data_IF_527641268372
#
_entry.id   IF_527641268372
#
_cell.length_a   1.000
_cell.length_b   1.000
_cell.length_c   1.000
_cell.angle_alpha   90.00
_cell.angle_beta   90.00
_cell.angle_gamma   90.00
#
_symmetry.space_group_name_H-M   'P 1'
#
loop_
_entity.id
_entity.type
_entity.pdbx_description
1 polymer ?
#
# COMPACT_ATOMS: atom_id res chain seq x y z
N UNK A 1 7.25 30.93 20.41
CA UNK A 1 7.58 29.66 21.25
C UNK A 1 8.39 28.18 20.23
N UNK A 2 9.67 28.44 20.69
CA UNK A 2 10.68 27.19 20.14
C UNK A 2 10.97 26.34 21.09
N UNK A 3 9.87 25.02 21.10
CA UNK A 3 9.96 23.81 21.07
C UNK A 3 9.46 22.69 19.99
N UNK A 4 10.61 22.59 18.81
CA UNK A 4 10.41 22.00 17.59
C UNK A 4 11.19 20.91 17.42
N UNK A 5 12.37 21.60 17.90
CA UNK A 5 13.56 20.60 18.03
C UNK A 5 13.76 19.41 19.06
N UNK A 6 13.53 19.36 20.13
CA UNK A 6 13.86 18.53 20.41
C UNK A 6 12.69 17.17 20.62
N UNK A 7 11.83 17.87 20.29
CA UNK A 7 11.27 16.12 19.84
C UNK A 7 11.30 15.43 18.29
N UNK A 8 11.78 16.39 17.65
CA UNK A 8 12.73 15.51 16.13
C UNK A 8 13.99 14.90 16.41
N UNK A 9 14.86 15.48 17.28
CA UNK A 9 16.04 15.11 17.51
C UNK A 9 15.69 13.72 18.37
N UNK A 10 14.60 13.39 19.36
CA UNK A 10 14.03 12.05 20.30
C UNK A 10 14.30 11.28 19.48
N UNK A 11 12.58 11.69 18.16
CA UNK A 11 11.95 10.76 17.39
C UNK A 11 13.34 10.34 16.27
N UNK A 12 14.29 11.17 15.94
CA UNK A 12 15.60 10.44 15.11
C UNK A 12 16.36 9.78 15.95
N UNK A 13 16.43 9.66 17.11
CA UNK A 13 17.13 8.87 17.94
C UNK A 13 16.57 7.45 18.27
N UNK A 14 15.42 7.49 18.21
CA UNK A 14 14.64 6.24 18.44
C UNK A 14 14.44 5.62 17.29
N UNK A 15 14.18 6.16 15.99
CA UNK A 15 13.70 5.73 14.48
C UNK A 15 14.96 5.01 14.04
N UNK A 16 16.04 5.87 14.03
CA UNK A 16 17.14 5.10 13.52
C UNK A 16 17.86 4.34 13.89
N UNK A 17 17.59 3.58 14.62
CA UNK A 17 17.71 1.71 14.87
C UNK A 17 16.96 0.87 14.11
N UNK A 18 15.46 1.40 14.05
CA UNK A 18 14.76 0.83 12.80
C UNK A 18 15.31 0.97 11.68
N UNK A 19 15.62 2.28 10.41
CA UNK A 19 15.57 2.25 9.69
C UNK A 19 16.82 1.40 9.21
N UNK A 20 18.08 1.36 9.97
CA UNK A 20 19.66 0.64 10.00
C UNK A 20 19.68 -0.60 10.03
N UNK A 21 18.09 -1.47 10.71
CA UNK A 21 17.71 -2.48 10.94
C UNK A 21 17.12 -3.46 9.42
N UNK A 22 15.98 -2.17 9.20
CA UNK A 22 15.48 -2.75 8.42
C UNK A 22 16.47 -2.39 6.75
N UNK A 23 16.77 -1.34 6.59
CA UNK A 23 17.72 -1.38 5.23
C UNK A 23 18.55 -2.69 5.21
N UNK A 24 19.44 -2.88 6.64
CA UNK A 24 20.56 -4.18 6.82
C UNK A 24 19.83 -5.68 6.05
N UNK A 25 18.92 -5.42 6.64
CA UNK A 25 17.63 -6.68 6.54
C UNK A 25 17.99 -6.75 4.74
N UNK A 26 18.25 -6.16 3.91
CA UNK A 26 17.95 -5.78 2.40
C UNK A 26 19.13 -5.96 2.08
N UNK A 27 20.38 -6.24 2.55
CA UNK A 27 21.85 -6.60 2.22
C UNK A 27 22.42 -4.97 1.73
N UNK A 28 21.44 -4.07 2.32
CA UNK A 28 22.04 -2.54 1.87
C UNK A 28 22.84 -1.94 3.45
N UNK A 29 24.34 -2.03 3.28
CA UNK A 29 24.87 -1.74 3.66
C UNK A 29 24.57 0.28 4.50
N UNK A 30 24.12 0.48 5.31
CA UNK A 30 24.02 1.72 6.09
C UNK A 30 24.44 2.07 7.50
N UNK A 31 25.13 3.24 7.78
CA UNK A 31 25.51 3.37 8.79
C UNK A 31 24.22 3.95 10.16
N UNK A 32 24.40 3.36 11.27
CA UNK A 32 23.12 4.62 11.88
C UNK A 32 23.21 6.10 11.79
N UNK A 33 24.56 6.42 11.54
CA UNK A 33 24.51 7.88 10.99
C UNK A 33 23.96 8.44 9.73
N UNK A 34 23.71 7.52 8.69
CA UNK A 34 23.18 7.85 7.60
C UNK A 34 21.82 7.72 7.90
N UNK A 35 21.51 6.69 8.93
CA UNK A 35 19.87 6.59 9.11
C UNK A 35 19.59 7.46 9.36
N UNK A 36 20.37 8.21 10.65
CA UNK A 36 19.97 9.41 11.14
C UNK A 36 19.67 10.80 10.50
N UNK A 37 20.42 10.52 9.60
CA UNK A 37 21.01 11.94 8.74
C UNK A 37 19.70 11.82 7.73
N UNK A 38 19.41 11.14 6.84
CA UNK A 38 18.34 10.49 6.15
C UNK A 38 16.65 11.02 7.26
N UNK A 39 16.42 10.73 8.09
CA UNK A 39 15.38 10.93 9.14
C UNK A 39 15.66 12.27 8.85
N UNK A 40 16.41 13.01 9.75
CA UNK A 40 16.08 14.29 9.55
C UNK A 40 16.23 14.82 8.10
N UNK A 41 16.50 15.01 7.12
CA UNK A 41 15.94 15.04 5.58
C UNK A 41 14.85 14.83 5.83
N UNK A 42 14.30 13.96 6.04
CA UNK A 42 12.34 13.55 5.56
C UNK A 42 11.98 14.50 6.78
N UNK A 43 12.23 14.77 7.99
CA UNK A 43 11.42 15.44 8.71
C UNK A 43 11.71 16.91 8.01
N UNK A 44 12.75 17.30 7.70
CA UNK A 44 12.73 18.42 7.04
C UNK A 44 11.74 18.76 5.98
N UNK A 45 11.92 17.66 4.91
CA UNK A 45 10.71 17.93 3.64
C UNK A 45 9.58 17.81 4.08
N UNK A 46 9.16 17.04 5.01
CA UNK A 46 7.62 16.47 5.45
C UNK A 46 6.97 18.11 6.39
N UNK A 47 8.01 18.75 6.74
CA UNK A 47 7.28 19.76 8.03
C UNK A 47 7.43 21.08 7.07
N UNK A 48 8.34 21.17 5.47
CA UNK A 48 7.93 22.15 5.02
C UNK A 48 6.26 22.21 4.67
N UNK A 49 6.06 23.48 4.59
CA UNK A 49 4.65 24.12 4.82
C UNK A 49 4.61 23.89 3.02
N UNK A 50 3.06 23.32 2.56
CA UNK A 50 2.94 22.65 1.04
C UNK A 50 1.45 23.99 0.71
N UNK A 51 1.60 24.14 -0.62
CA UNK A 51 1.10 25.26 -0.98
C UNK A 51 0.40 24.97 -2.28
N UNK A 52 -1.11 25.04 -2.68
CA UNK A 52 -1.59 25.15 -3.44
C UNK A 52 -1.59 26.44 -4.50
N UNK A 53 -1.51 26.46 -5.43
CA UNK A 53 -1.05 27.63 -6.94
C UNK A 53 -2.79 27.30 -7.37
N UNK A 54 -3.52 29.02 -7.12
CA UNK A 54 -4.45 28.62 -8.07
C UNK A 54 -4.32 28.95 -9.42
N UNK A 55 -5.51 29.21 -10.31
CA UNK A 55 -5.52 29.56 -11.72
C UNK A 55 -4.56 31.01 -11.88
N UNK A 56 -4.70 32.00 -10.86
CA UNK A 56 -3.98 33.43 -11.26
C UNK A 56 -2.73 33.23 -10.39
N UNK A 57 -2.03 32.26 -9.77
CA UNK A 57 -0.57 31.97 -9.93
C UNK A 57 -0.54 32.11 -8.22
N UNK A 58 -1.13 32.66 -7.33
CA UNK A 58 -1.15 33.03 -6.32
C UNK A 58 -0.88 31.30 -5.14
N UNK A 59 0.42 31.51 -4.36
CA UNK A 59 0.61 30.19 -3.91
C UNK A 59 -0.10 30.68 -2.44
N UNK A 60 -1.48 29.43 -2.14
CA UNK A 60 -2.47 29.56 -0.66
C UNK A 60 -1.47 28.12 0.04
N UNK A 61 -1.07 28.68 1.07
CA UNK A 61 -0.53 27.60 2.17
C UNK A 61 -1.79 26.59 2.72
N UNK A 62 -1.53 25.08 2.55
CA UNK A 62 -2.81 24.45 3.11
C UNK A 62 -2.77 24.68 4.47
N UNK A 63 -3.71 24.23 5.15
CA UNK A 63 -3.81 23.72 6.88
C UNK A 63 -2.61 22.45 7.35
N UNK A 64 -1.88 22.78 8.15
CA UNK A 64 -0.76 21.99 8.63
C UNK A 64 -1.77 21.20 9.38
N UNK A 65 -1.66 20.10 9.22
CA UNK A 65 -1.82 19.01 9.74
C UNK A 65 -2.11 19.05 11.28
N UNK A 66 -2.32 18.24 12.45
CA UNK A 66 -2.27 18.39 13.80
C UNK A 66 -1.05 17.34 14.41
N UNK A 67 -1.25 16.29 13.28
CA UNK A 67 0.02 15.48 13.63
C UNK A 67 0.83 15.81 12.11
N UNK A 68 2.25 16.14 12.46
CA UNK A 68 2.92 15.87 11.41
C UNK A 68 3.63 14.83 10.85
N UNK A 69 3.50 14.46 9.26
CA UNK A 69 3.28 13.23 8.81
C UNK A 69 4.51 12.54 9.33
N UNK A 70 5.60 13.05 9.64
CA UNK A 70 6.98 12.12 10.06
C UNK A 70 6.72 11.24 11.32
N UNK A 71 5.67 12.05 12.15
CA UNK A 71 5.15 11.03 13.13
C UNK A 71 4.23 10.06 13.11
N UNK A 72 3.84 9.92 12.31
CA UNK A 72 3.03 8.82 11.52
C UNK A 72 3.72 7.70 11.88
N UNK A 73 2.89 6.30 11.88
CA UNK A 73 3.24 5.13 12.59
C UNK A 73 3.93 4.43 11.11
N UNK A 74 5.15 4.11 10.82
CA UNK A 74 5.31 3.71 9.62
C UNK A 74 6.37 4.61 8.86
N UNK A 75 6.60 6.00 8.95
CA UNK A 75 7.51 6.89 8.55
C UNK A 75 8.67 6.50 8.71
N UNK A 76 9.50 5.38 9.92
CA UNK A 76 11.04 5.33 9.65
C UNK A 76 11.08 4.00 8.50
N UNK A 77 9.68 3.01 8.57
CA UNK A 77 9.56 2.10 7.45
C UNK A 77 9.60 2.45 6.54
N UNK A 78 9.14 4.16 5.94
CA UNK A 78 9.14 4.50 4.39
C UNK A 78 10.40 4.85 4.06
N UNK A 79 11.03 5.51 5.31
CA UNK A 79 12.67 5.84 5.06
C UNK A 79 13.49 4.79 4.82
N UNK A 80 13.49 3.72 5.23
CA UNK A 80 14.20 2.46 5.15
C UNK A 80 13.83 1.70 3.45
N UNK A 81 12.64 2.15 3.47
CA UNK A 81 11.83 1.44 2.00
C UNK A 81 12.46 2.03 1.00
N UNK A 82 12.77 3.59 1.35
CA UNK A 82 12.98 4.47 -0.11
C UNK A 82 14.82 4.30 0.29
N UNK A 83 15.74 4.00 0.72
CA UNK A 83 16.93 3.17 0.96
C UNK A 83 17.41 2.06 0.63
N UNK A 84 16.54 1.48 0.64
CA UNK A 84 16.44 0.17 -0.16
C UNK A 84 16.07 0.39 -1.75
N UNK A 85 15.24 0.64 -2.31
CA UNK A 85 14.92 1.19 -3.14
C UNK A 85 15.79 2.19 -4.04
N UNK A 86 16.45 2.75 -3.79
CA UNK A 86 17.70 4.05 -4.59
C UNK A 86 18.80 3.12 -4.36
N UNK A 87 18.87 1.77 -3.55
CA UNK A 87 20.27 0.82 -4.10
C UNK A 87 19.61 -0.25 -4.80
N UNK A 88 19.10 -0.07 -5.65
CA UNK A 88 18.35 -1.29 -6.80
C UNK A 88 17.98 -2.26 -6.28
N UNK A 89 17.41 -2.21 -4.74
CA UNK A 89 16.82 -3.41 -4.22
C UNK A 89 15.29 -3.63 -3.88
N UNK A 90 14.44 -4.69 -3.76
CA UNK A 90 13.25 -4.54 -3.67
C UNK A 90 13.04 -4.60 -1.91
N UNK A 91 11.83 -3.77 -1.40
CA UNK A 91 11.78 -3.49 0.08
C UNK A 91 10.59 -4.54 0.09
N UNK A 92 10.57 -5.58 0.93
CA UNK A 92 9.18 -6.22 1.57
C UNK A 92 9.72 -6.23 2.92
N UNK A 93 8.47 -5.70 3.55
CA UNK A 93 8.32 -5.29 4.93
C UNK A 93 8.25 -6.32 5.63
N UNK A 94 8.90 -6.61 6.98
CA UNK A 94 8.62 -7.74 7.90
C UNK A 94 7.50 -8.36 8.40
N UNK A 95 6.37 -7.03 8.71
CA UNK A 95 4.51 -7.56 9.04
C UNK A 95 4.28 -6.78 7.70
N UNK A 96 3.96 -7.46 6.53
CA UNK A 96 3.41 -6.77 5.54
C UNK A 96 1.71 -7.10 5.73
N UNK A 97 1.42 -7.32 6.45
CA UNK A 97 -0.22 -7.13 6.86
C UNK A 97 -0.34 -6.07 7.41
N UNK A 98 0.81 -5.21 8.07
CA UNK A 98 0.39 -3.74 9.37
C UNK A 98 1.23 -3.11 8.48
N UNK A 99 2.15 -3.23 7.82
CA UNK A 99 2.68 -2.35 7.37
C UNK A 99 2.36 -1.35 6.43
N UNK A 100 2.40 -0.26 6.69
CA UNK A 100 1.55 1.04 5.32
C UNK A 100 2.38 1.84 4.31
N UNK A 101 3.93 1.32 4.50
CA UNK A 101 4.70 1.35 3.14
C UNK A 101 4.40 1.36 1.89
N UNK A 102 4.40 2.14 0.77
CA UNK A 102 3.77 2.11 -0.23
C UNK A 102 5.05 1.16 -1.67
N UNK A 103 4.40 0.54 -1.84
CA UNK A 103 5.36 -0.93 -2.87
C UNK A 103 5.18 -0.22 -4.45
N UNK A 104 5.84 -0.45 -5.02
CA UNK A 104 6.08 -0.09 -6.90
C UNK A 104 5.68 -1.55 -6.67
N UNK A 105 4.33 -1.52 -7.28
CA UNK A 105 3.94 -2.74 -8.13
C UNK A 105 3.47 -2.18 -9.48
N UNK A 106 3.64 -2.85 -10.39
CA UNK A 106 4.32 -2.96 -11.88
C UNK A 106 1.98 -2.65 -12.80
N UNK A 107 2.50 -1.75 -13.62
CA UNK A 107 0.86 -1.25 -13.53
C UNK A 107 -0.55 -2.91 -13.76
N UNK A 108 0.25 -3.54 -14.55
CA UNK A 108 -0.55 -5.02 -15.16
C UNK A 108 -0.78 -5.55 -14.13
N UNK A 109 0.01 -5.97 -13.12
CA UNK A 109 -0.09 -6.75 -11.53
C UNK A 109 -0.86 -5.86 -11.03
N UNK A 110 -1.20 -4.44 -10.68
CA UNK A 110 -2.30 -3.61 -10.12
C UNK A 110 -3.26 -3.67 -10.45
N UNK A 111 -3.63 -3.59 -11.40
CA UNK A 111 -4.64 -3.27 -12.29
C UNK A 111 -5.39 -5.08 -12.15
N UNK A 112 -4.38 -6.19 -12.64
CA UNK A 112 -5.35 -7.58 -12.50
C UNK A 112 -5.53 -7.78 -10.96
N UNK A 113 -4.69 -7.30 -9.90
CA UNK A 113 -4.92 -7.49 -8.13
C UNK A 113 -6.55 -6.87 -8.03
N UNK A 114 -6.70 -5.95 -8.62
CA UNK A 114 -8.43 -5.47 -8.65
C UNK A 114 -9.09 -6.05 -9.10
N UNK A 115 -9.22 -5.97 -10.16
CA UNK A 115 -9.98 -6.82 -11.08
C UNK A 115 -10.71 -8.47 -10.16
N UNK A 116 -8.83 -9.29 -10.02
CA UNK A 116 -9.54 -10.43 -9.56
C UNK A 116 -9.95 -10.51 -8.03
N UNK A 117 -9.79 -9.21 -7.45
CA UNK A 117 -10.80 -8.83 -6.05
C UNK A 117 -12.40 -8.68 -6.03
N UNK A 118 -12.72 -7.85 -7.41
CA UNK A 118 -13.93 -7.89 -7.84
C UNK A 118 -14.59 -8.77 -7.97
N UNK A 119 -13.58 -9.94 -9.72
CA UNK A 119 -14.36 -11.03 -10.10
C UNK A 119 -14.98 -11.92 -8.30
N UNK A 120 -14.40 -11.93 -6.82
CA UNK A 120 -14.47 -12.84 -6.01
C UNK A 120 -15.49 -11.90 -5.50
N UNK A 121 -15.39 -11.08 -5.41
CA UNK A 121 -16.64 -10.15 -4.22
C UNK A 121 -18.04 -10.56 -5.06
N UNK A 122 -18.14 -10.64 -6.56
CA UNK A 122 -19.25 -10.57 -7.79
C UNK A 122 -19.72 -12.47 -7.45
N UNK A 123 -19.04 -13.19 -7.48
CA UNK A 123 -18.98 -14.43 -7.50
C UNK A 123 -19.57 -14.88 -5.83
N UNK A 124 -19.23 -14.17 -4.61
CA UNK A 124 -19.57 -14.63 -3.10
C UNK A 124 -21.01 -13.84 -3.72
N UNK A 125 -21.83 -12.87 -3.85
CA UNK A 125 -22.33 -12.20 -4.30
C UNK A 125 -23.72 -13.07 -4.76
N UNK A 126 -23.54 -13.51 -5.66
CA UNK A 126 -23.82 -14.20 -6.66
C UNK A 126 -23.82 -15.53 -6.28
N UNK A 127 -23.60 -16.24 -5.23
CA UNK A 127 -23.58 -17.82 -4.82
C UNK A 127 -24.68 -18.20 -4.56
N UNK A 128 -24.75 -18.97 -4.62
CA UNK A 128 -25.98 -20.06 -3.87
C UNK A 128 -27.13 -19.60 -2.92
N UNK A 129 -25.93 -19.45 -2.07
CA UNK A 129 -26.28 -18.69 -1.03
C UNK A 129 -25.71 -17.38 -0.36
N UNK A 130 -26.27 -16.57 -1.08
CA UNK A 130 -25.80 -15.08 -0.92
C UNK A 130 -25.64 -14.52 0.63
N UNK A 131 -24.99 -13.87 1.26
CA UNK A 131 -25.33 -13.45 2.47
C UNK A 131 -23.88 -12.19 2.85
N UNK A 132 -24.65 -11.06 2.60
CA UNK A 132 -23.86 -9.81 3.04
C UNK A 132 -22.93 -10.01 4.71
N UNK A 133 -21.56 -10.87 4.36
CA UNK A 133 -21.39 -10.86 5.88
C UNK A 133 -20.34 -9.67 6.28
N UNK A 134 -18.78 -9.24 7.42
CA UNK A 134 -18.68 -8.36 7.62
C UNK A 134 -17.48 -8.53 6.96
N UNK A 135 -16.81 -9.97 6.28
CA UNK A 135 -15.55 -10.27 5.47
C UNK A 135 -15.90 -9.66 3.82
N UNK A 136 -16.97 -9.32 3.89
CA UNK A 136 -17.36 -8.93 2.30
C UNK A 136 -17.37 -7.65 1.96
N UNK A 137 -17.69 -7.07 3.27
CA UNK A 137 -17.71 -5.36 3.49
C UNK A 137 -16.41 -5.00 3.98
N UNK A 138 -15.87 -6.11 4.61
CA UNK A 138 -14.23 -5.04 4.65
C UNK A 138 -13.71 -5.72 3.11
N UNK A 139 -13.72 -6.91 2.49
CA UNK A 139 -13.59 -6.77 0.92
C UNK A 139 -13.59 -6.13 -0.04
N UNK A 140 -15.01 -5.05 0.07
CA UNK A 140 -15.61 -4.38 -0.93
C UNK A 140 -14.77 -2.79 -0.70
N UNK A 141 -14.72 -2.53 0.79
CA UNK A 141 -13.61 -1.44 1.08
C UNK A 141 -12.35 -1.59 0.70
N UNK A 142 -11.59 -2.74 1.38
CA UNK A 142 -10.07 -2.75 0.31
C UNK A 142 -10.28 -2.79 -1.51
N UNK A 143 -11.56 -3.40 -2.28
CA UNK A 143 -11.73 -3.32 -3.42
C UNK A 143 -11.49 -1.51 -3.75
N UNK A 144 -12.26 -1.02 -2.70
CA UNK A 144 -12.57 0.71 -3.10
C UNK A 144 -11.28 1.51 -3.00
N UNK A 145 -10.46 0.93 -2.07
CA UNK A 145 -9.04 1.11 -1.80
C UNK A 145 -8.00 1.11 -2.85
N UNK A 146 -8.21 0.23 -3.20
CA UNK A 146 -7.25 -0.53 -4.40
C UNK A 146 -7.54 0.00 -5.78
N UNK A 147 -8.75 -0.23 -5.44
CA UNK A 147 -9.52 0.94 -7.42
C UNK A 147 -8.93 2.51 -7.14
N UNK A 148 -9.18 3.17 -6.09
CA UNK A 148 -8.57 4.49 -5.72
C UNK A 148 -7.39 4.78 -6.37
N UNK A 149 -6.42 3.90 -5.68
CA UNK A 149 -5.14 3.91 -6.25
C UNK A 149 -4.86 3.76 -7.60
N UNK A 150 -5.58 2.98 -8.60
CA UNK A 150 -5.23 2.77 -9.55
C UNK A 150 -6.29 4.38 -10.40
N UNK A 151 -7.28 4.33 -10.25
CA UNK A 151 -7.96 5.36 -10.39
C UNK A 151 -7.00 6.77 -10.35
N UNK A 152 -6.59 7.25 -9.54
CA UNK A 152 -5.41 8.30 -9.16
C UNK A 152 -4.56 8.14 -9.85
N UNK A 153 -3.86 7.47 -10.54
CA UNK A 153 -2.67 7.56 -11.21
C UNK A 153 -3.31 7.78 -12.92
N UNK A 154 -4.75 7.24 -13.42
CA UNK A 154 -5.28 7.43 -14.43
C UNK A 154 -5.56 9.47 -14.39
N UNK A 155 -5.43 9.85 -13.52
CA UNK A 155 -6.12 11.45 -13.56
C UNK A 155 -4.39 12.17 -13.29
N UNK A 156 -3.79 11.61 -13.33
CA UNK A 156 -2.24 11.83 -13.18
C UNK A 156 -1.98 12.07 -15.10
N UNK A 157 -1.92 11.06 -15.96
CA UNK A 157 -1.58 11.30 -16.74
C UNK A 157 -1.99 11.95 -18.40
N UNK A 158 -3.22 12.75 -17.47
CA UNK A 158 -3.50 14.30 -18.55
C UNK A 158 -2.47 15.21 -17.90
N UNK A 159 -1.95 15.40 -17.08
CA UNK A 159 -0.57 16.43 -16.88
C UNK A 159 0.66 15.98 -17.49
N UNK A 160 0.64 16.89 -18.99
CA UNK A 160 1.55 16.52 -19.51
C UNK A 160 3.11 17.24 -19.26
N UNK A 161 2.96 17.19 -17.96
CA UNK A 161 4.28 17.86 -17.32
C UNK A 161 5.22 17.04 -16.20
N UNK A 162 4.72 15.81 -16.46
CA UNK A 162 5.79 14.60 -15.50
C UNK A 162 6.81 14.44 -16.66
N UNK A 163 7.95 14.86 -16.40
CA UNK A 163 9.30 14.75 -16.88
C UNK A 163 9.76 13.17 -16.48
N UNK A 164 10.75 12.78 -17.48
CA UNK A 164 11.08 11.72 -17.21
C UNK A 164 11.46 10.44 -16.17
N UNK A 165 11.58 11.17 -15.03
CA UNK A 165 12.18 10.86 -13.61
C UNK A 165 10.92 9.72 -12.77
N UNK A 166 9.89 9.41 -13.32
CA UNK A 166 9.19 8.65 -12.79
C UNK A 166 8.84 6.94 -13.69
N UNK A 167 9.88 7.32 -14.79
CA UNK A 167 9.93 5.96 -15.09
C UNK A 167 11.59 5.11 -14.61
N UNK A 168 11.23 4.25 -13.66
CA UNK A 168 12.03 3.00 -13.71
C UNK A 168 12.54 2.21 -14.65
N UNK A 169 13.02 2.59 -15.91
CA UNK A 169 13.16 1.40 -17.07
C UNK A 169 11.64 2.17 -17.51
N UNK A 170 10.99 1.16 -18.62
CA UNK A 170 10.11 1.81 -19.66
C UNK A 170 8.68 1.14 -18.58
N UNK A 171 8.51 0.93 -17.62
CA UNK A 171 7.36 0.45 -17.05
C UNK A 171 6.88 0.94 -16.17
N UNK A 172 5.48 1.33 -16.56
CA UNK A 172 4.99 2.36 -15.26
C UNK A 172 4.53 1.46 -13.76
N UNK A 173 4.83 1.78 -12.96
CA UNK A 173 4.53 1.16 -11.43
C UNK A 173 3.90 2.03 -10.70
N UNK A 174 2.42 1.58 -10.18
CA UNK A 174 1.24 2.31 -9.11
C UNK A 174 2.38 2.05 -7.41
N UNK A 175 2.14 2.90 -6.61
CA UNK A 175 2.19 3.12 -5.73
C UNK A 175 0.99 2.83 -4.94
N UNK A 176 1.44 1.70 -4.44
CA UNK A 176 0.03 1.00 -3.35
C UNK A 176 0.34 0.64 -1.91
N UNK A 177 -0.43 1.04 -0.87
CA UNK A 177 0.03 0.36 0.80
C UNK A 177 0.30 -1.34 0.67
N UNK A 178 1.45 -1.89 0.83
CA UNK A 178 1.68 -3.00 1.65
C UNK A 178 0.47 -3.80 2.20
N UNK A 179 0.48 -3.11 3.08
CA UNK A 179 -1.19 -3.89 4.09
C UNK A 179 -1.80 -3.98 3.10
N UNK A 180 -2.19 -3.25 2.00
CA UNK A 180 -3.79 -3.54 1.37
C UNK A 180 -3.41 -4.45 0.17
N UNK A 181 -2.38 -4.49 0.18
CA UNK A 181 -2.03 -5.72 -1.14
C UNK A 181 -1.87 -7.30 -0.91
N UNK A 182 -1.23 -7.10 0.64
CA UNK A 182 -1.48 -8.51 1.04
C UNK A 182 -2.61 -9.04 1.62
N UNK A 183 -3.51 -8.13 2.06
CA UNK A 183 -4.92 -8.40 2.51
C UNK A 183 -5.91 -9.07 1.35
N UNK A 184 -5.64 -8.28 -0.07
CA UNK A 184 -5.73 -8.51 -0.81
C UNK A 184 -5.46 -10.01 -1.63
N UNK A 185 -4.27 -10.35 -1.72
CA UNK A 185 -3.47 -11.97 -1.78
C UNK A 185 -3.84 -12.61 -1.12
N UNK A 186 -4.15 -12.36 0.34
CA UNK A 186 -4.69 -13.41 1.57
C UNK A 186 -6.01 -14.13 0.95
N UNK A 187 -7.33 -12.90 0.94
CA UNK A 187 -8.15 -13.05 0.33
C UNK A 187 -8.44 -14.16 -0.94
N UNK A 188 -7.28 -13.82 -2.10
CA UNK A 188 -7.27 -14.69 -3.25
C UNK A 188 -6.94 -15.97 -2.80
N UNK A 189 -5.40 -16.36 -2.31
CA UNK A 189 -4.97 -17.44 -1.72
C UNK A 189 -5.97 -18.58 -0.82
N UNK A 190 -6.90 -17.90 0.31
CA UNK A 190 -7.53 -18.75 0.51
C UNK A 190 -8.67 -19.22 -0.41
N UNK A 191 -9.14 -18.81 -1.91
CA UNK A 191 -10.09 -19.42 -2.53
C UNK A 191 -9.20 -20.38 -3.31
N UNK A 192 -7.94 -20.18 -3.45
CA UNK A 192 -7.52 -21.36 -4.23
C UNK A 192 -7.28 -22.99 -3.28
N UNK A 193 -7.41 -22.71 -2.22
CA UNK A 193 -7.78 -23.27 -0.74
C UNK A 193 -8.80 -24.17 -0.69
N UNK A 194 -9.95 -23.76 -0.97
CA UNK A 194 -10.82 -24.17 -0.72
C UNK A 194 -12.05 -24.52 -1.42
N UNK A 195 -11.75 -24.93 -3.07
CA UNK A 195 -12.46 -25.74 -3.49
C UNK A 195 -12.82 -27.57 -3.11
N UNK A 196 -11.94 -27.96 -2.84
CA UNK A 196 -11.39 -29.11 -2.06
C UNK A 196 -12.63 -29.69 -0.49
N UNK A 197 -13.65 -28.55 -0.39
CA UNK A 197 -14.62 -28.90 0.93
C UNK A 197 -16.16 -28.91 0.32
N UNK A 198 -16.39 -29.74 -0.82
CA UNK A 198 -17.67 -29.64 -0.87
C UNK A 198 -17.42 -31.05 -1.25
N UNK A 199 -18.14 -32.13 -0.83
CA UNK A 199 -18.48 -33.19 -1.35
C UNK A 199 -19.61 -33.58 -2.19
N UNK A 200 -19.55 -34.04 -2.78
CA UNK A 200 -20.78 -34.59 -3.96
C UNK A 200 -21.80 -35.43 -3.49
N UNK A 201 -23.02 -34.33 -2.98
CA UNK A 201 -24.20 -35.15 -2.52
C UNK A 201 -24.39 -34.91 -3.74
N UNK A 202 -24.09 -36.35 -4.55
CA UNK A 202 -24.72 -37.42 -5.69
C UNK A 202 -26.18 -38.00 -4.69
N UNK A 203 -27.47 -37.09 -4.81
CA UNK A 203 -28.41 -37.60 -4.79
C UNK A 203 -28.97 -38.81 -5.54
N UNK A 204 -28.63 -39.75 -5.58
CA UNK A 204 -29.08 -40.86 -6.77
C UNK A 204 -30.79 -41.54 -6.05
N UNK A 205 -31.34 -40.72 -6.62
CA UNK A 205 -32.42 -41.31 -7.11
C UNK A 205 -33.54 -40.27 -7.63
N UNK A 206 -34.70 -40.47 -8.93
CA UNK A 206 -35.40 -41.24 -8.41
C UNK A 206 -35.51 -42.41 -10.25
N UNK A 207 -35.79 -43.68 -9.85
CA UNK A 207 -36.72 -44.27 -11.23
C UNK A 207 -38.17 -45.04 -10.03
N UNK A 208 -39.34 -44.52 -10.61
CA UNK A 208 -40.18 -45.63 -10.30
C UNK A 208 -40.24 -46.71 -11.42
N UNK A 209 -40.63 -48.00 -10.62
CA UNK A 209 -41.75 -48.79 -11.75
C UNK A 209 -42.08 -49.99 -10.20
N UNK A 210 -43.75 -49.27 -10.18
CA UNK A 210 -44.98 -50.23 -10.24
C UNK A 210 -45.05 -51.10 -10.54
N UNK A 211 -44.95 -52.67 -10.21
CA UNK A 211 -45.32 -53.87 -10.85
C UNK A 211 -45.25 -54.83 -9.94
#
# INVERSE_FOLDING_TARGET
MSTPRTDVDEWVLASAAEVTRNVARHGVPITWSEAAERLRRTVELLSAPVFVIDDGGTFTPLPQQEIPRWQEPGSAESVACAAVHYAGQPYYPENPQTSRVELAIPWDTATALVHLLSALLVARLTGPTPSCNQEQVEAAQLLNRLSADVAFEFSRDDDALLGDEEKVGERVYLLMQSCDVWQALDLLVYIRLVPRLVPTTAGDKPARHAG
#
